data_IF_403291069514
#
_entry.id   IF_403291069514
#
_cell.length_a   1.000
_cell.length_b   1.000
_cell.length_c   1.000
_cell.angle_alpha   90.00
_cell.angle_beta   90.00
_cell.angle_gamma   90.00
#
_symmetry.space_group_name_H-M   'P 1'
#
loop_
_entity.id
_entity.type
_entity.pdbx_description
1 polymer ?
#
# COMPACT_ATOMS: atom_id res chain seq x y z
N UNK A 1 11.33 -5.94 -7.27
CA UNK A 1 10.15 -5.00 -7.90
C UNK A 1 10.95 -3.87 -8.83
N UNK A 2 11.50 -3.16 -7.87
CA UNK A 2 12.75 -2.20 -8.85
C UNK A 2 13.82 -2.49 -9.10
N UNK A 3 14.28 -2.87 -7.94
CA UNK A 3 15.75 -3.47 -8.26
C UNK A 3 16.30 -4.63 -8.44
N UNK A 4 15.17 -5.30 -8.79
CA UNK A 4 15.65 -6.69 -9.59
C UNK A 4 15.49 -6.21 -10.98
N UNK A 5 14.97 -5.35 -11.60
CA UNK A 5 14.20 -5.33 -13.00
C UNK A 5 15.49 -3.96 -13.31
N UNK A 6 16.09 -3.35 -12.76
CA UNK A 6 17.07 -2.26 -13.49
C UNK A 6 18.49 -2.86 -13.08
N UNK A 7 19.20 -2.28 -13.50
CA UNK A 7 20.81 -2.64 -14.35
C UNK A 7 21.06 -1.04 -12.92
N UNK A 8 21.93 -2.11 -11.94
CA UNK A 8 22.59 -0.79 -11.20
C UNK A 8 23.43 0.34 -12.19
N UNK A 9 23.30 1.37 -11.26
CA UNK A 9 22.53 2.52 -10.22
C UNK A 9 21.40 2.93 -10.67
N UNK A 10 20.73 2.35 -11.80
CA UNK A 10 19.53 2.81 -12.13
C UNK A 10 18.51 2.53 -11.44
N UNK A 11 17.04 3.11 -11.20
CA UNK A 11 16.13 2.92 -10.71
C UNK A 11 14.96 3.71 -10.53
N UNK A 12 13.56 3.22 -10.81
CA UNK A 12 12.84 4.00 -11.56
C UNK A 12 12.25 5.26 -10.91
N UNK A 13 12.33 4.77 -9.03
CA UNK A 13 11.68 5.86 -8.05
C UNK A 13 13.24 5.62 -7.45
N UNK A 14 14.28 6.69 -7.97
CA UNK A 14 15.65 6.97 -6.85
C UNK A 14 14.93 7.72 -5.68
N UNK A 15 14.11 8.19 -5.37
CA UNK A 15 13.90 9.07 -4.50
C UNK A 15 12.62 8.69 -3.70
N UNK A 16 12.08 8.05 -3.01
CA UNK A 16 11.12 7.96 -2.37
C UNK A 16 11.06 8.20 -1.19
N UNK A 17 9.99 8.80 -0.12
CA UNK A 17 9.41 9.45 0.92
C UNK A 17 8.14 8.71 1.67
N UNK A 18 8.20 8.91 2.88
CA UNK A 18 7.35 8.71 3.21
C UNK A 18 6.63 9.50 4.41
N UNK A 19 5.12 10.53 4.08
CA UNK A 19 4.94 11.49 4.67
C UNK A 19 4.52 11.42 6.43
N UNK A 20 5.60 11.79 7.27
CA UNK A 20 5.69 11.43 8.24
C UNK A 20 4.34 11.77 9.36
N UNK A 21 3.81 11.19 10.07
CA UNK A 21 2.30 11.29 11.50
C UNK A 21 0.88 10.57 9.95
N UNK A 22 1.27 10.76 8.51
CA UNK A 22 0.31 10.26 7.77
C UNK A 22 -0.66 11.27 7.56
N UNK A 23 -1.65 11.13 7.10
CA UNK A 23 -3.10 11.69 6.39
C UNK A 23 -3.75 12.64 7.41
N UNK A 24 -3.60 11.82 8.69
CA UNK A 24 -4.34 12.89 9.68
C UNK A 24 -3.70 14.11 10.52
N UNK A 25 -2.73 14.15 10.31
CA UNK A 25 -1.68 15.17 11.06
C UNK A 25 -1.84 16.34 10.01
N UNK A 26 -1.61 15.61 8.48
CA UNK A 26 -1.60 17.09 6.97
C UNK A 26 -3.33 16.72 6.75
N UNK A 27 -4.15 16.27 7.44
CA UNK A 27 -5.20 16.87 7.14
C UNK A 27 -5.64 18.33 8.23
N UNK A 28 -5.13 17.86 9.71
CA UNK A 28 -5.41 18.64 10.35
C UNK A 28 -4.94 19.87 10.09
N UNK A 29 -3.77 19.90 9.87
CA UNK A 29 -2.99 21.41 9.37
C UNK A 29 -2.85 21.76 7.81
N UNK A 30 -3.55 20.81 6.78
CA UNK A 30 -3.22 21.65 5.49
C UNK A 30 -4.29 20.87 5.17
N UNK A 31 -6.04 21.34 5.54
CA UNK A 31 -7.39 20.97 4.89
C UNK A 31 -7.62 21.48 3.81
N UNK A 32 -7.35 22.37 3.45
CA UNK A 32 -7.39 23.43 1.68
C UNK A 32 -6.60 22.56 0.57
N UNK A 33 -5.53 21.91 0.86
CA UNK A 33 -4.83 20.72 0.21
C UNK A 33 -5.82 19.07 -0.01
N UNK A 34 -6.89 18.80 0.67
CA UNK A 34 -7.44 18.01 0.54
C UNK A 34 -9.27 18.07 -0.50
N UNK A 35 -9.09 17.03 -0.98
CA UNK A 35 -10.36 16.69 -1.78
C UNK A 35 -10.73 15.49 -1.64
N UNK A 36 -12.13 15.37 -0.79
CA UNK A 36 -13.26 16.56 -0.35
C UNK A 36 -12.26 16.61 0.88
N UNK A 37 -12.65 17.79 1.03
CA UNK A 37 -12.17 18.22 2.60
C UNK A 37 -13.03 17.59 3.63
N UNK A 38 -12.28 16.47 3.94
CA UNK A 38 -12.63 15.45 4.61
C UNK A 38 -12.04 14.33 5.10
N UNK A 39 -11.74 13.65 6.66
CA UNK A 39 -10.98 12.52 6.95
C UNK A 39 -11.93 11.56 7.59
N UNK A 40 -12.00 10.74 7.23
CA UNK A 40 -11.94 9.39 7.81
C UNK A 40 -11.08 8.45 8.20
N UNK A 41 -11.32 8.10 9.55
CA UNK A 41 -10.31 7.27 10.04
C UNK A 41 -10.86 5.89 9.55
N UNK A 42 -9.69 4.83 9.30
CA UNK A 42 -9.83 3.34 8.60
C UNK A 42 -10.75 2.13 9.47
N UNK A 43 -11.03 2.65 11.12
CA UNK A 43 -11.86 2.40 11.94
C UNK A 43 -13.02 3.23 12.47
N UNK A 44 -13.51 3.76 11.17
CA UNK A 44 -14.86 4.51 11.61
C UNK A 44 -16.55 3.71 11.43
N UNK A 45 -17.19 3.31 12.41
CA UNK A 45 -18.07 3.13 12.51
C UNK A 45 -18.81 2.31 11.80
N UNK A 46 -19.14 3.68 10.48
CA UNK A 46 -19.92 3.41 9.20
C UNK A 46 -19.40 2.22 8.20
N UNK A 47 -17.69 2.03 8.23
CA UNK A 47 -17.49 1.82 7.53
C UNK A 47 -16.92 0.57 7.48
N UNK A 48 -17.20 0.15 8.41
CA UNK A 48 -16.76 -1.20 9.16
C UNK A 48 -16.51 -2.35 8.43
N UNK A 49 -17.89 -2.98 7.31
CA UNK A 49 -18.26 -4.11 6.46
C UNK A 49 -17.15 -3.76 5.65
N UNK A 50 -16.72 -2.45 5.32
CA UNK A 50 -15.51 -1.96 3.84
C UNK A 50 -14.69 -2.38 4.33
N UNK A 51 -14.01 -2.21 5.42
CA UNK A 51 -12.77 -2.55 6.18
C UNK A 51 -12.69 -4.13 6.37
N UNK A 52 -13.48 -4.87 6.32
CA UNK A 52 -13.93 -6.49 6.56
C UNK A 52 -13.19 -6.77 4.70
N UNK A 53 -14.26 -6.16 3.84
CA UNK A 53 -13.71 -6.66 2.83
C UNK A 53 -12.63 -6.44 2.13
N UNK A 54 -11.92 -4.72 2.16
CA UNK A 54 -10.88 -5.14 1.90
C UNK A 54 -9.60 -5.79 2.38
N UNK A 55 -9.46 -6.35 3.74
CA UNK A 55 -8.96 -6.74 4.62
C UNK A 55 -9.00 -8.43 4.18
N UNK A 56 -10.55 -9.09 3.48
CA UNK A 56 -10.77 -10.59 3.08
C UNK A 56 -9.66 -10.66 1.24
N UNK A 57 -10.24 -9.36 0.45
CA UNK A 57 -9.31 -9.21 -0.91
C UNK A 57 -7.82 -9.29 -0.43
N UNK A 58 -7.71 -8.20 0.26
CA UNK A 58 -5.75 -7.75 0.66
C UNK A 58 -5.02 -9.45 0.96
N UNK A 59 -5.80 -10.28 1.84
CA UNK A 59 -5.34 -11.76 2.01
C UNK A 59 -5.50 -12.45 0.77
N UNK A 60 -6.16 -12.04 -0.05
CA UNK A 60 -6.43 -13.01 -1.12
C UNK A 60 -5.45 -12.77 -2.30
N UNK A 61 -4.95 -11.47 -2.45
CA UNK A 61 -3.15 -10.87 -3.00
C UNK A 61 -2.28 -11.35 -2.10
N UNK A 62 -2.01 -11.39 -1.19
CA UNK A 62 -0.83 -11.65 -0.39
C UNK A 62 -0.80 -13.09 -0.75
N UNK A 63 -1.75 -13.74 -0.33
CA UNK A 63 -1.47 -15.49 -0.46
C UNK A 63 -1.25 -15.85 -2.10
N UNK A 64 -1.78 -15.15 -3.05
CA UNK A 64 -1.60 -14.95 -4.32
C UNK A 64 0.28 -14.88 -4.92
N UNK A 65 0.32 -13.34 -4.37
CA UNK A 65 2.08 -13.52 -4.36
C UNK A 65 2.97 -14.91 -3.73
N UNK A 66 2.75 -14.76 -2.47
CA UNK A 66 3.21 -16.42 -1.86
C UNK A 66 3.20 -17.48 -2.66
N UNK A 67 2.14 -17.70 -3.30
CA UNK A 67 2.12 -18.60 -3.98
C UNK A 67 2.77 -18.90 -4.92
N UNK A 68 2.97 -18.04 -5.88
CA UNK A 68 3.42 -17.47 -6.95
C UNK A 68 5.41 -17.36 -6.92
N UNK A 69 5.60 -17.09 -5.43
CA UNK A 69 6.89 -17.25 -4.98
C UNK A 69 7.08 -18.46 -4.91
N UNK A 70 6.68 -19.43 -4.57
CA UNK A 70 6.75 -20.78 -4.02
C UNK A 70 6.95 -21.79 -5.32
N UNK A 71 6.30 -21.43 -6.46
CA UNK A 71 6.35 -21.95 -8.00
C UNK A 71 7.41 -21.58 -8.47
N UNK A 72 8.19 -20.21 -8.26
CA UNK A 72 9.45 -20.05 -8.98
C UNK A 72 10.30 -20.70 -8.11
N UNK A 73 10.29 -20.62 -6.77
CA UNK A 73 11.16 -21.48 -5.88
C UNK A 73 11.68 -22.88 -6.47
N UNK A 74 10.08 -23.25 -7.22
CA UNK A 74 10.53 -24.97 -7.31
C UNK A 74 10.55 -25.70 -8.34
N UNK A 75 10.82 -25.02 -9.25
CA UNK A 75 11.11 -25.16 -10.82
C UNK A 75 12.28 -24.19 -11.13
N UNK A 76 13.28 -24.14 -10.45
CA UNK A 76 14.95 -23.81 -10.61
C UNK A 76 15.17 -25.03 -9.69
N UNK A 77 15.80 -25.99 -10.76
CA UNK A 77 16.66 -26.86 -10.66
C UNK A 77 17.23 -26.87 -12.07
#
# INVERSE_FOLDING_TARGET
MDRNVNVYPSLCFPELYILKDGYKEFFQEFETFCEPRGYIQMHHKDYREELRSMRRKGRSVARYRRRKELFQTANGH
#
